data_IF_926593895640
#
_entry.id   IF_926593895640
#
_cell.length_a   1.000
_cell.length_b   1.000
_cell.length_c   1.000
_cell.angle_alpha   90.00
_cell.angle_beta   90.00
_cell.angle_gamma   90.00
#
_symmetry.space_group_name_H-M   'P 1'
#
loop_
_entity.id
_entity.type
_entity.pdbx_description
1 polymer ?
#
# COMPACT_ATOMS: atom_id res chain seq x y z
N UNK A 1 7.03 24.74 7.41
CA UNK A 1 6.27 25.06 8.30
C UNK A 1 5.01 24.15 8.56
N UNK A 2 4.59 23.16 9.36
CA UNK A 2 3.63 22.21 9.74
C UNK A 2 2.33 22.76 9.81
N UNK A 3 1.30 22.50 9.40
CA UNK A 3 0.24 23.15 9.57
C UNK A 3 -0.92 21.99 9.48
N UNK A 4 -1.84 22.52 10.56
CA UNK A 4 -2.94 20.92 10.97
C UNK A 4 -4.22 21.37 11.28
N UNK A 5 -5.02 20.82 10.66
CA UNK A 5 -6.44 21.45 10.82
C UNK A 5 -7.76 19.91 11.34
N UNK A 6 -8.23 20.05 11.75
CA UNK A 6 -9.58 18.80 11.94
C UNK A 6 -10.74 19.89 12.47
N UNK A 7 -11.68 19.00 11.71
CA UNK A 7 -13.30 19.68 11.59
C UNK A 7 -14.11 18.58 10.93
N UNK A 8 -14.93 19.10 10.24
CA UNK A 8 -16.16 18.63 9.26
C UNK A 8 -17.11 19.03 8.68
N UNK A 9 -16.20 18.69 7.03
CA UNK A 9 -16.77 19.71 5.93
C UNK A 9 -17.56 18.83 5.01
N UNK A 10 -17.12 17.21 5.46
CA UNK A 10 -18.17 16.62 4.73
C UNK A 10 -19.08 15.81 4.99
N UNK A 11 -20.19 16.72 4.95
CA UNK A 11 -21.65 16.57 5.39
C UNK A 11 -22.78 15.63 4.61
N UNK A 12 -21.90 15.52 3.64
CA UNK A 12 -23.12 14.52 2.52
C UNK A 12 -22.18 12.86 1.78
N UNK A 13 -21.39 12.72 2.05
CA UNK A 13 -20.79 11.80 2.07
C UNK A 13 -19.69 11.91 0.76
N UNK A 14 -19.75 12.84 -0.12
CA UNK A 14 -18.66 13.57 -0.72
C UNK A 14 -17.57 13.93 -0.97
N UNK A 15 -17.13 14.64 0.16
CA UNK A 15 -15.92 15.78 0.10
C UNK A 15 -14.92 14.39 0.60
N UNK A 16 -13.77 15.82 0.98
CA UNK A 16 -12.55 14.80 1.50
C UNK A 16 -11.90 16.01 2.59
N UNK A 17 -10.95 15.14 2.94
CA UNK A 17 -10.67 16.16 4.11
C UNK A 17 -9.58 17.77 3.63
N UNK A 18 -9.43 16.92 2.24
CA UNK A 18 -8.70 18.38 1.63
C UNK A 18 -9.13 19.61 1.81
N UNK A 19 -10.41 19.57 1.58
CA UNK A 19 -11.36 20.71 2.37
C UNK A 19 -11.08 21.67 3.27
N UNK A 20 -10.30 21.24 4.29
CA UNK A 20 -10.01 21.49 5.18
C UNK A 20 -9.50 22.95 5.87
N UNK A 21 -9.49 23.76 5.98
CA UNK A 21 -8.71 25.26 6.14
C UNK A 21 -9.03 25.95 7.26
N UNK A 22 -8.03 26.76 7.43
CA UNK A 22 -8.07 27.79 8.92
C UNK A 22 -9.52 28.38 8.80
N UNK A 23 -9.67 28.93 8.13
CA UNK A 23 -11.20 29.34 8.14
C UNK A 23 -12.58 28.08 8.18
N UNK A 24 -11.96 26.98 8.19
CA UNK A 24 -13.85 25.76 8.00
C UNK A 24 -13.24 24.98 9.10
N UNK A 25 -12.37 24.68 9.83
CA UNK A 25 -11.79 24.12 10.82
C UNK A 25 -11.94 24.09 12.16
N UNK A 26 -12.43 23.59 13.03
CA UNK A 26 -13.23 23.62 14.38
C UNK A 26 -12.12 24.05 15.59
N UNK A 27 -10.78 22.99 15.09
CA UNK A 27 -9.46 23.25 15.71
C UNK A 27 -8.14 23.25 14.51
N UNK A 28 -6.97 24.13 14.21
CA UNK A 28 -6.13 24.11 13.56
C UNK A 28 -4.92 24.33 14.21
N UNK A 29 -3.78 23.84 14.22
CA UNK A 29 -2.42 24.40 14.72
C UNK A 29 -1.17 24.74 13.25
N UNK A 30 -0.86 25.69 13.66
CA UNK A 30 0.47 26.11 12.75
C UNK A 30 1.70 26.33 13.47
N UNK A 31 2.71 25.76 13.00
CA UNK A 31 4.15 25.19 13.41
C UNK A 31 4.04 24.67 15.27
N UNK A 32 4.90 24.43 15.80
CA UNK A 32 4.99 23.77 17.05
C UNK A 32 4.69 24.22 17.89
N UNK A 33 3.53 23.26 18.66
CA UNK A 33 2.59 23.84 19.59
C UNK A 33 1.25 23.02 20.10
N UNK A 34 0.53 22.74 21.01
CA UNK A 34 -0.20 21.83 21.66
C UNK A 34 -1.46 22.41 21.65
N UNK A 35 -2.61 22.02 21.11
CA UNK A 35 -4.31 22.41 21.12
C UNK A 35 -4.92 21.25 21.41
N UNK A 36 -5.82 21.64 22.09
CA UNK A 36 -6.84 20.25 22.63
C UNK A 36 -7.81 20.95 23.27
N UNK A 37 -9.01 19.95 23.01
CA UNK A 37 -10.53 20.46 22.93
C UNK A 37 -11.55 19.25 22.74
N UNK A 38 -12.44 19.49 23.84
CA UNK A 38 -12.82 18.69 23.17
C UNK A 38 -12.62 16.83 23.31
N UNK A 39 -11.46 16.35 23.53
CA UNK A 39 -10.60 15.38 23.82
C UNK A 39 -10.20 15.12 22.43
N UNK A 40 -9.80 16.36 21.51
CA UNK A 40 -9.23 16.08 20.39
C UNK A 40 -7.59 16.89 20.51
N UNK A 41 -6.61 16.17 20.04
CA UNK A 41 -5.83 16.44 20.29
C UNK A 41 -4.51 16.97 19.05
N UNK A 42 -4.35 17.78 18.83
CA UNK A 42 -3.36 18.35 17.56
C UNK A 42 -1.84 19.15 18.45
N UNK A 43 -0.44 18.15 17.87
CA UNK A 43 0.22 18.48 18.66
C UNK A 43 1.03 18.80 17.32
N UNK A 44 2.22 19.39 17.74
CA UNK A 44 3.39 19.30 16.60
C UNK A 44 4.97 20.08 17.57
N UNK A 45 5.59 19.21 16.94
CA UNK A 45 7.10 19.81 17.73
C UNK A 45 8.26 19.86 16.58
N UNK A 46 9.18 21.00 16.30
CA UNK A 46 9.83 21.54 15.47
C UNK A 46 11.51 20.84 16.44
N UNK A 47 12.58 20.96 15.11
CA UNK A 47 13.73 20.19 15.57
C UNK A 47 14.26 19.29 14.71
N UNK A 48 15.49 18.58 15.32
CA UNK A 48 15.84 17.81 14.27
C UNK A 48 14.70 16.11 14.45
N UNK A 49 13.91 16.17 15.57
CA UNK A 49 13.28 15.31 15.35
C UNK A 49 11.56 16.07 15.71
N UNK A 50 11.33 16.17 14.10
CA UNK A 50 9.83 16.93 14.31
C UNK A 50 8.98 15.71 13.80
N UNK A 51 7.84 16.22 15.00
CA UNK A 51 6.47 15.23 14.94
C UNK A 51 4.94 16.12 14.84
N UNK A 52 4.21 15.82 13.99
CA UNK A 52 2.50 15.99 14.05
C UNK A 52 1.58 15.13 14.40
N UNK A 53 0.93 14.97 15.66
CA UNK A 53 0.20 14.12 16.12
C UNK A 53 -1.29 14.57 16.10
N UNK A 54 -1.99 14.21 15.46
CA UNK A 54 -3.63 14.38 15.17
C UNK A 54 -4.27 13.59 16.35
N UNK A 55 -5.24 13.32 17.46
CA UNK A 55 -6.21 12.31 17.90
C UNK A 55 -7.25 12.74 18.17
N UNK A 56 -7.98 11.78 18.01
CA UNK A 56 -9.36 11.88 18.76
C UNK A 56 -9.88 10.68 19.80
N UNK A 57 -10.25 11.25 20.98
CA UNK A 57 -11.00 10.69 22.02
C UNK A 57 -12.01 9.51 21.56
N UNK A 58 -12.53 9.68 20.39
CA UNK A 58 -13.90 8.81 19.54
C UNK A 58 -14.27 8.85 18.26
N UNK A 59 -13.50 7.86 17.47
CA UNK A 59 -14.25 7.67 16.00
C UNK A 59 -15.63 8.17 15.56
N UNK A 60 -15.61 9.04 14.87
CA UNK A 60 -16.73 9.97 13.98
C UNK A 60 -17.29 10.88 14.98
N UNK A 61 -16.62 11.63 15.64
CA UNK A 61 -16.68 12.06 16.80
C UNK A 61 -17.63 13.98 16.05
N UNK A 62 -18.59 14.59 16.34
CA UNK A 62 -19.34 15.15 15.59
C UNK A 62 -18.44 16.47 15.24
N UNK A 63 -18.01 17.46 14.85
CA UNK A 63 -17.22 18.39 14.51
C UNK A 63 -15.85 18.19 14.00
N UNK A 64 -15.66 16.91 14.11
CA UNK A 64 -13.91 16.72 14.48
C UNK A 64 -13.73 15.25 13.54
N UNK A 65 -14.31 14.86 12.32
CA UNK A 65 -14.34 13.56 11.80
C UNK A 65 -13.43 13.51 10.52
N UNK A 66 -12.63 14.63 10.16
CA UNK A 66 -11.72 15.01 9.43
C UNK A 66 -10.71 15.35 10.19
N UNK A 67 -9.66 15.02 9.78
CA UNK A 67 -7.74 15.68 10.22
C UNK A 67 -6.97 15.71 8.77
N UNK A 68 -6.44 16.99 8.88
CA UNK A 68 -5.70 17.05 7.51
C UNK A 68 -4.32 17.65 8.21
N UNK A 69 -2.99 17.48 7.52
CA UNK A 69 -1.73 17.62 7.92
C UNK A 69 -0.69 18.63 6.29
N UNK A 70 -0.51 19.62 6.20
CA UNK A 70 0.60 19.71 5.61
C UNK A 70 2.21 19.96 6.60
N UNK A 71 3.08 19.25 5.52
CA UNK A 71 4.15 19.81 6.59
C UNK A 71 5.28 19.12 5.93
N UNK A 72 6.84 18.48 7.04
CA UNK A 72 7.82 18.32 6.40
C UNK A 72 8.08 17.56 7.30
N UNK A 73 7.69 16.76 8.16
CA UNK A 73 7.53 16.07 9.79
C UNK A 73 8.29 15.14 9.14
N UNK A 74 9.08 14.57 10.60
CA UNK A 74 9.67 12.84 10.03
C UNK A 74 8.87 12.19 10.70
N UNK A 75 7.46 12.53 11.59
CA UNK A 75 6.69 11.80 12.38
C UNK A 75 5.63 12.24 12.27
N UNK A 76 4.55 11.35 11.22
CA UNK A 76 3.13 12.23 11.59
C UNK A 76 1.82 10.90 11.80
N UNK A 77 1.57 11.15 13.16
CA UNK A 77 0.76 9.99 13.76
C UNK A 77 -0.76 10.87 13.73
N UNK A 78 -1.64 10.17 13.05
CA UNK A 78 -3.26 10.76 12.91
C UNK A 78 -4.07 9.83 13.26
N UNK A 79 -5.08 9.77 14.09
CA UNK A 79 -5.65 8.50 15.16
C UNK A 79 -7.11 8.47 14.78
N UNK A 80 -8.48 8.13 14.83
CA UNK A 80 -9.56 7.93 15.13
C UNK A 80 -10.36 9.36 14.11
N UNK A 81 -9.90 9.35 13.19
CA UNK A 81 -10.42 10.34 12.22
C UNK A 81 -11.25 9.57 11.30
N UNK A 82 -12.61 10.16 10.45
CA UNK A 82 -12.87 9.12 9.34
C UNK A 82 -12.41 9.42 8.10
N UNK A 83 -11.34 10.57 7.78
CA UNK A 83 -11.20 11.03 6.91
C UNK A 83 -9.80 12.01 6.94
N UNK A 84 -8.62 11.18 6.26
CA UNK A 84 -7.51 12.01 6.70
C UNK A 84 -6.68 12.20 5.32
N UNK A 85 -6.32 13.39 5.56
CA UNK A 85 -5.24 14.25 4.45
C UNK A 85 -4.27 14.63 4.66
N UNK A 86 -3.05 13.70 4.20
CA UNK A 86 -1.55 14.20 4.86
C UNK A 86 -1.00 14.46 3.55
N UNK A 87 -0.41 15.53 3.36
CA UNK A 87 1.04 16.32 2.35
C UNK A 87 1.91 16.25 3.23
N UNK A 88 2.96 15.25 3.78
CA UNK A 88 4.21 15.53 3.92
C UNK A 88 5.34 15.61 3.40
N UNK A 89 6.23 16.46 2.59
CA UNK A 89 7.20 16.55 1.75
C UNK A 89 8.51 16.45 2.41
N UNK A 90 8.52 15.44 3.45
CA UNK A 90 9.55 15.69 4.03
C UNK A 90 10.73 14.69 3.11
N UNK A 91 11.85 15.55 3.09
CA UNK A 91 12.86 14.70 1.48
C UNK A 91 13.90 13.74 2.39
N UNK A 92 13.94 13.41 3.36
CA UNK A 92 14.96 13.10 4.31
C UNK A 92 14.09 11.37 4.44
N UNK A 93 13.08 11.18 4.42
CA UNK A 93 11.41 10.00 4.42
C UNK A 93 11.11 10.70 6.32
N UNK A 94 10.13 9.85 6.24
CA UNK A 94 9.11 10.27 7.11
C UNK A 94 8.51 8.86 7.69
N UNK A 95 7.84 9.04 9.02
CA UNK A 95 7.05 8.06 9.68
C UNK A 95 5.83 8.34 9.21
N UNK A 96 4.81 7.76 8.67
CA UNK A 96 3.46 8.26 8.48
C UNK A 96 2.28 7.08 9.28
N UNK A 97 1.65 7.19 10.65
CA UNK A 97 1.03 6.04 10.59
C UNK A 97 -0.18 6.69 11.01
N UNK A 98 -1.40 6.10 10.26
CA UNK A 98 -2.44 6.63 10.45
C UNK A 98 -3.27 5.42 10.76
N UNK A 99 -4.31 5.73 12.07
CA UNK A 99 -4.85 4.62 12.74
C UNK A 99 -6.44 4.73 12.86
N UNK A 100 -7.75 3.97 12.66
CA UNK A 100 -8.47 3.93 12.84
C UNK A 100 -9.31 4.82 11.62
N UNK A 101 -8.66 4.99 10.65
CA UNK A 101 -8.87 6.09 9.77
C UNK A 101 -9.72 5.25 8.50
N UNK A 102 -11.34 5.65 8.21
CA UNK A 102 -11.99 5.19 7.06
C UNK A 102 -11.56 5.42 5.60
N UNK A 103 -10.74 6.73 5.44
CA UNK A 103 -10.22 6.44 4.22
C UNK A 103 -9.22 7.82 4.31
N UNK A 104 -8.48 7.82 3.01
CA UNK A 104 -7.55 8.79 3.36
C UNK A 104 -6.55 9.58 1.85
N UNK A 105 -6.64 10.52 1.66
CA UNK A 105 -5.28 10.84 0.65
C UNK A 105 -3.62 10.94 1.83
N UNK A 106 -2.84 10.68 1.23
CA UNK A 106 -1.39 10.36 1.92
C UNK A 106 -0.18 10.50 0.74
N UNK A 107 0.01 12.05 0.59
CA UNK A 107 1.36 12.04 -0.25
C UNK A 107 2.56 12.31 0.42
N UNK A 108 4.01 11.63 0.77
CA UNK A 108 5.11 11.99 1.11
C UNK A 108 6.11 12.29 -0.13
N UNK A 109 7.03 12.98 0.39
CA UNK A 109 7.95 13.62 -0.25
C UNK A 109 9.06 12.52 -1.27
N UNK A 110 10.30 12.73 -0.80
CA UNK A 110 11.49 11.92 -1.02
C UNK A 110 12.31 11.49 0.11
N UNK A 111 13.00 10.20 -0.33
CA UNK A 111 13.83 9.63 1.04
C UNK A 111 12.63 8.45 1.35
N UNK A 112 13.48 7.60 2.56
CA UNK A 112 13.00 6.36 2.27
C UNK A 112 11.80 6.63 3.56
N UNK A 113 10.37 6.42 2.95
CA UNK A 113 8.66 6.93 3.24
C UNK A 113 8.31 5.22 4.52
N UNK A 114 7.88 5.52 5.61
CA UNK A 114 7.34 4.22 6.04
C UNK A 114 6.08 4.81 6.69
N UNK A 115 5.16 4.18 6.10
CA UNK A 115 3.42 4.49 5.90
C UNK A 115 2.67 3.35 6.38
N UNK A 116 2.29 3.43 7.26
CA UNK A 116 1.04 2.21 7.95
C UNK A 116 -0.33 2.73 8.34
N UNK A 117 -0.98 2.31 7.26
CA UNK A 117 -3.00 2.72 7.65
C UNK A 117 -3.35 1.48 8.40
N UNK A 118 -4.14 2.21 9.53
CA UNK A 118 -4.89 0.43 10.18
C UNK A 118 -6.53 1.22 9.90
N UNK A 119 -6.90 0.00 8.98
CA UNK A 119 -8.39 0.73 7.87
C UNK A 119 -9.36 -0.05 8.88
N UNK A 120 -10.28 1.80 9.41
CA UNK A 120 -11.42 1.37 9.74
C UNK A 120 -12.46 1.59 9.19
N UNK A 121 -13.48 0.73 8.95
CA UNK A 121 -15.06 0.71 8.47
C UNK A 121 -15.96 0.46 8.90
N UNK A 122 -16.76 1.07 9.01
CA UNK A 122 -18.36 1.10 10.03
C UNK A 122 -19.31 1.16 8.80
N UNK A 123 -18.94 0.71 7.57
CA UNK A 123 -19.70 0.29 6.47
C UNK A 123 -19.08 0.17 4.80
N UNK A 124 -19.95 -0.25 4.13
CA UNK A 124 -19.51 -0.17 2.57
C UNK A 124 -19.64 0.97 1.92
N UNK A 125 -20.74 2.04 2.39
CA UNK A 125 -21.62 3.15 1.92
C UNK A 125 -20.38 3.89 2.39
N UNK A 126 -20.73 5.30 1.89
CA UNK A 126 -19.89 7.07 2.41
C UNK A 126 -18.28 6.38 2.16
N UNK A 127 -17.92 6.02 1.14
CA UNK A 127 -16.22 5.96 1.03
C UNK A 127 -15.31 5.35 1.76
N UNK A 128 -14.26 4.33 0.93
CA UNK A 128 -13.36 3.70 1.64
C UNK A 128 -12.16 3.35 1.23
N UNK A 129 -12.06 4.26 0.33
CA UNK A 129 -10.50 4.75 -0.20
C UNK A 129 -9.22 5.05 0.79
N UNK A 130 -8.32 4.27 0.14
CA UNK A 130 -7.49 5.44 0.93
C UNK A 130 -6.42 5.47 -0.71
N UNK A 131 -5.59 6.60 -1.02
CA UNK A 131 -4.93 7.37 -1.81
C UNK A 131 -3.85 7.61 -1.06
N UNK A 132 -2.63 6.78 -1.73
CA UNK A 132 -1.35 6.71 -1.47
C UNK A 132 -0.27 7.17 -1.95
N UNK A 133 0.60 7.95 -2.17
CA UNK A 133 2.21 8.69 -3.49
C UNK A 133 3.27 8.44 -2.39
N UNK A 134 3.90 7.44 -2.35
CA UNK A 134 5.32 7.41 -1.50
C UNK A 134 6.24 8.63 -2.17
N UNK A 135 6.34 9.06 -3.77
CA UNK A 135 7.09 9.64 -3.83
C UNK A 135 8.62 8.76 -4.71
N UNK A 136 9.76 9.56 -3.92
CA UNK A 136 11.00 8.78 -4.46
C UNK A 136 11.58 8.38 -3.27
N UNK A 137 12.29 7.41 -3.03
CA UNK A 137 12.75 6.72 -1.75
C UNK A 137 12.41 4.86 -2.07
N UNK A 138 13.23 4.03 -0.85
CA UNK A 138 12.92 2.58 -0.58
C UNK A 138 11.70 2.84 0.34
N UNK A 139 10.16 2.78 0.25
CA UNK A 139 9.92 2.79 0.54
C UNK A 139 8.46 1.62 1.32
N UNK A 140 8.24 1.88 2.43
CA UNK A 140 7.17 0.63 3.04
C UNK A 140 6.09 1.21 3.36
N UNK A 141 4.79 0.63 2.58
CA UNK A 141 3.54 0.91 2.76
C UNK A 141 2.88 -0.49 3.44
N UNK A 142 2.24 -0.14 4.47
CA UNK A 142 1.28 -1.16 4.96
C UNK A 142 0.10 -1.03 5.81
N UNK A 143 -0.70 -1.33 4.79
CA UNK A 143 -2.56 -1.31 5.19
C UNK A 143 -2.65 -2.67 5.88
N UNK A 144 -3.61 -2.41 6.71
CA UNK A 144 -3.64 -3.45 8.25
C UNK A 144 -5.46 -3.44 8.02
N UNK A 145 -6.12 -4.35 9.03
CA UNK A 145 -7.77 -4.10 9.17
C UNK A 145 -7.24 -4.00 10.75
N UNK A 146 -7.88 -2.53 11.07
CA UNK A 146 -8.44 -2.40 12.43
C UNK A 146 -9.92 -2.96 12.75
N UNK A 147 -10.78 -2.14 11.82
CA UNK A 147 -11.94 -3.26 11.18
C UNK A 147 -12.89 -3.52 9.87
N UNK A 148 -13.16 -4.20 9.58
CA UNK A 148 -14.18 -4.23 8.27
C UNK A 148 -13.65 -3.91 7.14
N UNK A 149 -12.10 -4.32 6.95
CA UNK A 149 -11.28 -4.07 5.97
C UNK A 149 -11.47 -4.67 4.73
N UNK A 150 -12.83 -5.18 4.61
CA UNK A 150 -13.21 -6.00 3.34
C UNK A 150 -14.32 -4.81 2.63
N UNK A 151 -14.51 -3.75 2.83
CA UNK A 151 -15.21 -2.45 3.06
C UNK A 151 -14.22 -1.82 2.18
N UNK A 152 -12.61 -1.74 2.18
CA UNK A 152 -11.36 -0.44 2.01
C UNK A 152 -11.30 -1.17 0.98
N UNK A 153 -10.95 0.06 0.11
CA UNK A 153 -10.12 0.11 -1.12
C UNK A 153 -8.91 0.89 -1.35
N UNK A 154 -7.89 0.36 -1.98
CA UNK A 154 -6.77 1.46 -2.13
C UNK A 154 -6.20 1.73 -3.60
N UNK A 155 -6.06 3.26 -3.47
CA UNK A 155 -4.91 3.37 -5.06
C UNK A 155 -3.91 3.90 -4.45
N UNK A 156 -2.71 3.03 -4.73
CA UNK A 156 -1.21 3.15 -4.45
C UNK A 156 -0.07 3.12 -5.45
N UNK A 157 0.28 4.04 -5.39
CA UNK A 157 1.80 4.30 -6.14
C UNK A 157 2.99 4.88 -5.21
N UNK A 158 4.04 3.83 -5.43
CA UNK A 158 4.74 3.46 -4.50
C UNK A 158 6.02 4.74 -5.22
N UNK A 159 5.96 4.77 -6.14
CA UNK A 159 6.88 5.91 -6.55
C UNK A 159 8.00 5.07 -7.76
N UNK A 160 9.25 5.76 -7.22
CA UNK A 160 10.50 5.81 -7.89
C UNK A 160 11.52 5.11 -6.15
N UNK A 161 11.91 3.67 -6.87
CA UNK A 161 13.03 3.13 -5.41
C UNK A 161 12.56 1.51 -5.30
N UNK A 162 12.83 1.46 -4.18
CA UNK A 162 13.18 -0.21 -3.85
C UNK A 162 12.09 -0.39 -2.86
N UNK A 163 10.89 -0.67 -3.40
CA UNK A 163 9.57 -0.43 -2.50
C UNK A 163 9.36 -1.83 -1.98
N UNK A 164 8.26 -1.49 -0.77
CA UNK A 164 7.81 -2.69 -0.45
C UNK A 164 5.79 -2.64 0.20
N UNK A 165 5.16 -2.69 -1.06
CA UNK A 165 3.43 -3.03 -0.36
C UNK A 165 3.29 -4.25 0.65
N UNK A 166 2.61 -3.99 1.32
CA UNK A 166 1.87 -4.68 2.53
C UNK A 166 0.88 -4.70 2.83
N UNK A 167 -0.14 -5.34 1.67
CA UNK A 167 -1.53 -5.67 2.06
C UNK A 167 -1.71 -6.63 2.22
N UNK A 168 -1.08 -7.50 2.93
CA UNK A 168 -1.51 -8.94 3.44
C UNK A 168 -1.94 -8.79 5.09
N UNK A 169 -2.25 -7.66 5.87
CA UNK A 169 -3.01 -7.40 6.99
C UNK A 169 -4.34 -7.31 6.84
N UNK A 170 -4.92 -7.25 5.58
CA UNK A 170 -6.20 -6.96 4.80
C UNK A 170 -7.33 -8.22 5.01
N UNK A 171 -8.51 -7.80 5.18
CA UNK A 171 -9.47 -8.75 4.77
C UNK A 171 -10.15 -8.96 3.17
N UNK A 172 -9.84 -9.98 2.93
CA UNK A 172 -10.47 -9.84 1.42
C UNK A 172 -11.12 -9.04 1.29
N UNK A 173 -11.61 -8.85 -0.24
CA UNK A 173 -13.20 -7.66 -0.39
C UNK A 173 -14.33 -8.25 -0.27
N UNK A 174 -15.66 -7.85 0.29
CA UNK A 174 -16.42 -8.09 0.82
C UNK A 174 -17.13 -8.11 -1.23
N UNK A 175 -18.03 -8.75 -1.51
CA UNK A 175 -18.64 -9.22 -2.95
C UNK A 175 -19.49 -7.48 -3.56
N UNK A 176 -18.84 -7.06 -5.01
CA UNK A 176 -18.77 -5.80 -5.27
C UNK A 176 -17.97 -4.83 -4.71
N UNK A 177 -17.07 -5.17 -4.15
CA UNK A 177 -16.11 -4.19 -3.70
C UNK A 177 -14.47 -4.24 -4.53
N UNK A 178 -14.44 -3.56 -5.62
CA UNK A 178 -13.39 -3.50 -6.47
C UNK A 178 -12.35 -2.15 -6.38
N UNK A 179 -11.35 -2.16 -6.86
CA UNK A 179 -10.63 -0.76 -6.86
C UNK A 179 -9.55 -0.88 -5.46
N UNK A 180 -9.02 -1.77 -5.72
CA UNK A 180 -7.80 -2.15 -4.61
C UNK A 180 -6.41 -2.65 -5.79
N UNK A 181 -5.81 -1.19 -5.85
CA UNK A 181 -4.90 -0.85 -6.71
C UNK A 181 -3.68 -0.60 -6.48
N UNK A 182 -2.22 -1.01 -6.84
CA UNK A 182 -1.04 -1.20 -6.30
C UNK A 182 -0.29 -0.71 -7.94
N UNK A 183 0.33 0.51 -7.39
CA UNK A 183 2.01 0.17 -8.31
C UNK A 183 3.00 0.65 -7.82
N UNK A 184 3.99 -0.69 -8.12
CA UNK A 184 5.23 -0.67 -7.29
C UNK A 184 6.18 0.56 -8.10
N UNK A 185 5.97 0.97 -9.38
CA UNK A 185 6.69 2.46 -9.96
C UNK A 185 7.95 1.57 -10.36
N UNK A 186 8.81 2.38 -10.58
CA UNK A 186 10.31 2.11 -10.73
C UNK A 186 11.29 1.43 -9.99
N UNK A 187 11.93 0.61 -10.17
CA UNK A 187 13.48 -0.22 -8.80
C UNK A 187 12.97 -1.52 -8.87
N UNK A 188 13.26 -1.79 -7.65
CA UNK A 188 12.80 -3.54 -7.07
C UNK A 188 11.83 -3.52 -6.43
N UNK A 189 10.75 -4.11 -6.30
CA UNK A 189 9.36 -3.74 -5.38
C UNK A 189 8.69 -4.83 -5.17
N UNK A 190 8.01 -5.19 -4.30
CA UNK A 190 7.30 -5.82 -3.71
C UNK A 190 6.17 -6.10 -3.19
N UNK A 191 5.22 -7.15 -3.41
CA UNK A 191 3.88 -6.57 -2.81
C UNK A 191 3.84 -8.03 -2.06
N UNK A 192 2.79 -7.76 -1.23
CA UNK A 192 2.99 -8.85 -0.52
C UNK A 192 1.60 -9.35 0.13
N UNK A 193 0.66 -10.11 -0.29
CA UNK A 193 -0.55 -10.62 -0.22
C UNK A 193 -0.91 -11.50 1.19
N UNK A 194 -2.42 -11.26 1.30
CA UNK A 194 -2.89 -12.13 2.83
C UNK A 194 -3.37 -13.62 2.06
N UNK A 195 -3.41 -14.20 0.95
CA UNK A 195 -3.84 -14.88 -0.04
C UNK A 195 -5.72 -14.99 0.25
N UNK A 196 -6.34 -14.30 0.38
CA UNK A 196 -7.68 -13.80 0.32
C UNK A 196 -8.00 -12.44 -0.28
N UNK A 197 -7.14 -11.85 -0.99
CA UNK A 197 -6.82 -10.46 -1.26
C UNK A 197 -7.60 -10.55 -3.00
N UNK A 198 -8.12 -9.96 -3.43
CA UNK A 198 -7.89 -9.70 -5.35
C UNK A 198 -7.22 -8.30 -5.14
N UNK A 199 -5.96 -8.10 -5.64
CA UNK A 199 -5.06 -6.96 -5.60
C UNK A 199 -5.12 -7.04 -7.35
N UNK A 200 -5.49 -5.58 -7.70
CA UNK A 200 -4.47 -5.28 -9.62
C UNK A 200 -3.50 -5.18 -9.08
N UNK A 201 -2.05 -5.03 -9.55
CA UNK A 201 -1.11 -4.48 -9.75
C UNK A 201 -0.16 -4.82 -10.56
N UNK A 202 0.75 -3.92 -10.78
CA UNK A 202 1.81 -3.16 -12.04
C UNK A 202 2.86 -3.22 -11.41
N UNK A 203 4.31 -3.39 -12.35
CA UNK A 203 5.67 -2.37 -11.48
C UNK A 203 6.01 -3.14 -10.55
N UNK A 204 5.84 -4.44 -10.23
CA UNK A 204 6.69 -5.28 -9.24
C UNK A 204 7.34 -6.40 -9.91
N UNK A 205 8.77 -6.74 -9.14
CA UNK A 205 9.30 -7.82 -9.72
C UNK A 205 9.15 -9.02 -8.71
N UNK A 206 8.61 -8.79 -7.61
CA UNK A 206 8.53 -9.73 -6.23
C UNK A 206 6.79 -9.99 -5.81
N UNK A 207 5.67 -10.50 -6.10
CA UNK A 207 4.46 -10.99 -5.03
C UNK A 207 5.17 -12.28 -4.01
N UNK A 208 4.83 -11.96 -2.88
CA UNK A 208 4.22 -12.93 -1.79
C UNK A 208 3.33 -13.08 -1.26
N UNK A 209 2.75 -14.08 -1.67
CA UNK A 209 1.62 -15.03 -0.50
C UNK A 209 1.93 -14.95 1.45
N UNK A 210 1.20 -14.60 2.00
CA UNK A 210 1.38 -14.37 3.42
C UNK A 210 1.50 -16.35 4.01
N UNK A 211 0.33 -16.77 3.64
CA UNK A 211 0.46 -18.16 3.88
C UNK A 211 -0.61 -18.12 5.23
N UNK A 212 -1.54 -16.87 5.58
CA UNK A 212 -2.23 -17.06 6.50
C UNK A 212 -3.05 -18.21 6.86
N UNK A 213 -3.94 -18.54 5.96
CA UNK A 213 -4.69 -19.69 5.48
C UNK A 213 -4.44 -20.62 4.12
N UNK A 214 -3.87 -20.65 3.08
CA UNK A 214 -3.06 -21.20 1.99
C UNK A 214 -2.44 -20.41 1.69
N UNK A 215 -1.83 -20.56 0.31
CA UNK A 215 -1.07 -19.87 -0.56
C UNK A 215 -2.10 -19.00 -1.10
N UNK A 216 -1.33 -17.66 -1.89
CA UNK A 216 -2.66 -16.74 -2.55
C UNK A 216 -2.84 -17.48 -3.88
N UNK A 217 -4.15 -17.14 -4.30
CA UNK A 217 -4.36 -17.59 -5.84
C UNK A 217 -4.33 -16.00 -6.65
N UNK A 218 -3.81 -16.34 -7.47
CA UNK A 218 -3.46 -15.22 -8.39
C UNK A 218 -3.98 -16.04 -10.03
N UNK A 219 -4.80 -15.13 -10.50
CA UNK A 219 -5.06 -15.57 -12.53
C UNK A 219 -3.81 -14.90 -12.99
N UNK A 220 -2.78 -15.45 -13.72
CA UNK A 220 -1.77 -14.67 -14.41
C UNK A 220 -2.35 -14.44 -15.91
N UNK A 221 -2.67 -13.51 -16.82
CA UNK A 221 -2.94 -13.23 -17.99
C UNK A 221 -1.75 -12.58 -18.43
N UNK A 222 -2.01 -12.37 -19.76
CA UNK A 222 -0.86 -11.55 -20.88
C UNK A 222 -0.59 -9.86 -20.27
N UNK A 223 -1.94 -9.63 -20.17
CA UNK A 223 -1.95 -7.90 -19.27
C UNK A 223 -1.29 -7.76 -18.34
N UNK A 224 -1.20 -8.86 -17.08
CA UNK A 224 -0.57 -8.79 -15.93
C UNK A 224 0.84 -9.15 -16.20
N UNK A 225 0.99 -10.00 -16.98
CA UNK A 225 2.64 -10.29 -17.27
C UNK A 225 3.36 -9.44 -18.11
N UNK A 226 2.69 -8.53 -19.07
CA UNK A 226 3.47 -7.79 -19.65
C UNK A 226 3.14 -6.02 -18.50
N UNK A 227 2.68 -5.81 -17.85
CA UNK A 227 2.56 -4.91 -17.23
C UNK A 227 3.64 -5.45 -15.73
N UNK A 228 4.24 -6.42 -15.35
CA UNK A 228 5.07 -6.83 -14.28
C UNK A 228 6.28 -7.95 -15.33
N UNK A 229 7.03 -6.99 -16.31
CA UNK A 229 8.00 -7.11 -16.70
C UNK A 229 9.45 -7.68 -16.08
N UNK A 230 9.60 -7.79 -15.16
CA UNK A 230 10.77 -7.65 -14.39
C UNK A 230 11.90 -7.94 -15.03
N UNK A 231 11.99 -8.98 -16.05
CA UNK A 231 13.29 -9.23 -16.94
C UNK A 231 13.39 -7.90 -17.71
N UNK A 232 12.70 -6.85 -17.70
CA UNK A 232 13.43 -6.01 -18.85
C UNK A 232 14.13 -4.94 -18.17
N UNK A 233 13.51 -5.02 -16.39
CA UNK A 233 13.90 -3.98 -15.34
C UNK A 233 15.33 -4.50 -14.67
N UNK A 234 15.13 -5.77 -14.18
CA UNK A 234 16.43 -6.76 -13.31
C UNK A 234 16.52 -7.84 -14.14
N UNK A 235 16.66 -8.04 -15.19
CA UNK A 235 16.98 -9.31 -16.17
C UNK A 235 16.64 -10.38 -15.22
N UNK A 236 15.80 -10.51 -14.70
CA UNK A 236 14.98 -12.31 -14.14
C UNK A 236 13.69 -11.66 -14.35
N UNK A 237 12.78 -13.38 -14.20
CA UNK A 237 11.18 -13.15 -14.13
C UNK A 237 10.63 -12.86 -13.52
N UNK A 238 9.14 -12.36 -13.12
CA UNK A 238 8.49 -11.74 -12.10
C UNK A 238 8.51 -13.55 -11.00
N UNK A 239 8.87 -12.76 -9.78
CA UNK A 239 9.25 -13.69 -8.77
C UNK A 239 7.97 -14.21 -8.03
N UNK A 240 7.37 -15.34 -7.44
CA UNK A 240 5.90 -15.60 -7.27
C UNK A 240 6.07 -16.45 -6.45
N UNK A 241 6.30 -15.97 -4.62
CA UNK A 241 5.94 -16.76 -3.88
C UNK A 241 5.33 -16.85 -3.15
N UNK A 242 4.80 -18.22 -2.70
CA UNK A 242 3.56 -18.61 -1.83
C UNK A 242 2.72 -18.12 -2.44
N UNK A 243 2.71 -18.79 -4.06
CA UNK A 243 0.87 -18.02 -4.63
C UNK A 243 0.81 -19.60 -5.27
N UNK A 244 -0.59 -19.95 -5.30
CA UNK A 244 -1.11 -20.66 -6.48
C UNK A 244 -1.50 -20.17 -7.50
N UNK A 245 -0.90 -20.50 -8.38
CA UNK A 245 -1.16 -20.04 -9.88
C UNK A 245 -2.25 -20.26 -10.95
N UNK A 246 -3.00 -19.60 -11.18
CA UNK A 246 -4.45 -20.32 -12.48
C UNK A 246 -3.74 -19.61 -13.88
N UNK A 247 -3.40 -20.10 -14.50
CA UNK A 247 -3.11 -19.12 -16.18
C UNK A 247 -4.48 -19.29 -16.71
N UNK A 248 -4.85 -18.09 -16.96
CA UNK A 248 -5.70 -17.80 -17.84
C UNK A 248 -6.41 -18.01 -19.66
N UNK A 249 -7.28 -18.36 -20.24
CA UNK A 249 -7.72 -18.31 -21.79
C UNK A 249 -5.96 -17.15 -22.54
N UNK A 250 -5.89 -16.56 -22.33
CA UNK A 250 -4.45 -15.78 -22.90
C UNK A 250 -3.03 -16.12 -23.13
N UNK A 251 -3.08 -17.23 -22.55
CA UNK A 251 -1.45 -18.11 -21.91
C UNK A 251 -1.89 -19.38 -22.84
N UNK A 252 -0.84 -19.42 -23.95
CA UNK A 252 -0.70 -20.65 -24.87
C UNK A 252 -0.28 -21.36 -24.48
N UNK A 253 0.50 -21.28 -23.60
CA UNK A 253 1.35 -22.69 -22.88
C UNK A 253 2.59 -22.47 -21.70
N UNK A 254 3.51 -23.65 -21.39
CA UNK A 254 4.26 -22.91 -20.30
C UNK A 254 5.34 -24.09 -20.32
N UNK A 255 6.54 -23.98 -19.71
CA UNK A 255 7.64 -24.97 -19.95
C UNK A 255 8.42 -24.45 -18.91
N UNK A 256 8.78 -25.36 -18.20
CA UNK A 256 9.28 -25.50 -16.61
C UNK A 256 10.98 -26.26 -16.76
N UNK A 257 11.67 -25.64 -15.75
CA UNK A 257 13.26 -25.89 -15.54
C UNK A 257 13.40 -25.80 -14.53
N UNK A 258 14.64 -26.39 -13.97
CA UNK A 258 15.17 -26.19 -12.25
C UNK A 258 15.79 -24.60 -12.88
N UNK A 259 15.93 -23.95 -11.89
CA UNK A 259 17.01 -22.77 -11.63
C UNK A 259 17.88 -22.78 -12.44
N UNK A 260 18.47 -22.12 -12.66
CA UNK A 260 20.02 -21.44 -13.04
C UNK A 260 21.22 -21.31 -11.47
N UNK A 261 21.88 -21.09 -11.75
CA UNK A 261 22.64 -20.47 -10.89
C UNK A 261 22.60 -18.90 -10.79
N UNK A 262 22.39 -18.36 -11.75
CA UNK A 262 22.07 -16.90 -11.44
C UNK A 262 20.87 -16.63 -11.00
N UNK A 263 19.76 -17.35 -11.24
CA UNK A 263 17.96 -17.13 -10.76
C UNK A 263 18.60 -17.67 -9.35
N UNK A 264 19.00 -18.81 -8.99
CA UNK A 264 19.45 -18.96 -7.50
C UNK A 264 20.10 -17.59 -6.83
N UNK A 265 21.35 -17.46 -7.46
CA UNK A 265 21.59 -16.06 -6.58
C UNK A 265 21.24 -15.17 -6.35
N UNK A 266 19.95 -14.63 -7.42
CA UNK A 266 19.13 -13.85 -7.62
C UNK A 266 18.08 -13.43 -6.60
N UNK A 267 17.34 -14.87 -6.22
CA UNK A 267 16.12 -15.15 -4.81
C UNK A 267 16.82 -15.17 -4.11
N UNK A 268 18.14 -15.75 -4.05
CA UNK A 268 18.92 -15.57 -2.38
C UNK A 268 19.60 -14.25 -1.71
N UNK A 269 19.85 -13.63 -2.86
CA UNK A 269 19.55 -11.31 -2.96
C UNK A 269 18.73 -10.80 -1.87
N UNK A 270 17.29 -11.60 -2.34
CA UNK A 270 16.38 -10.81 -1.89
C UNK A 270 15.94 -11.88 -0.55
N UNK A 271 16.37 -12.53 -0.16
CA UNK A 271 16.29 -13.21 0.98
C UNK A 271 15.10 -14.45 1.05
N UNK A 272 15.32 -14.87 -0.56
CA UNK A 272 14.06 -16.01 -0.75
C UNK A 272 15.13 -17.45 -0.63
N UNK A 273 14.23 -18.49 -0.43
CA UNK A 273 14.69 -19.65 -0.45
C UNK A 273 14.29 -19.96 -1.74
N UNK A 274 16.37 -20.54 -2.06
CA UNK A 274 15.90 -20.71 -4.10
C UNK A 274 15.28 -22.29 -4.20
N UNK A 275 15.97 -22.66 -3.23
CA UNK A 275 15.75 -24.55 -3.32
C UNK A 275 13.93 -25.35 -3.75
N UNK A 276 12.83 -23.98 -3.21
CA UNK A 276 11.76 -24.34 -3.58
C UNK A 276 11.37 -23.73 -4.31
N UNK A 277 11.84 -22.90 -5.38
CA UNK A 277 11.74 -22.45 -6.67
C UNK A 277 12.13 -23.19 -7.99
N UNK A 278 10.89 -22.70 -9.06
CA UNK A 278 10.93 -23.10 -10.07
C UNK A 278 10.98 -22.24 -11.23
N UNK A 279 11.92 -21.90 -12.47
CA UNK A 279 12.15 -21.21 -13.55
C UNK A 279 10.55 -21.98 -14.69
N UNK A 280 9.45 -20.86 -14.77
CA UNK A 280 8.89 -21.07 -15.73
C UNK A 280 9.02 -20.49 -16.66
N UNK A 281 8.53 -20.37 -18.16
CA UNK A 281 8.39 -19.25 -19.18
C UNK A 281 7.09 -19.38 -19.94
N UNK A 282 6.28 -18.53 -19.78
CA UNK A 282 5.06 -18.57 -20.05
C UNK A 282 4.85 -18.05 -21.16
N UNK A 283 4.56 -18.71 -22.33
CA UNK A 283 3.69 -18.08 -23.56
C UNK A 283 2.22 -18.12 -23.85
N UNK A 284 2.62 -16.42 -24.72
CA UNK A 284 1.22 -15.67 -24.97
C UNK A 284 1.26 -15.81 -26.19
N UNK A 285 0.51 -15.25 -27.06
CA UNK A 285 -0.33 -14.42 -28.52
C UNK A 285 1.36 -14.19 -29.23
N UNK A 286 1.72 -13.29 -28.36
CA UNK A 286 2.63 -12.17 -29.01
C UNK A 286 4.23 -12.16 -28.13
N UNK A 287 4.24 -12.53 -27.32
CA UNK A 287 5.41 -12.73 -26.27
C UNK A 287 5.38 -14.27 -25.64
N UNK A 288 6.64 -14.40 -24.96
CA UNK A 288 7.03 -14.97 -23.53
C UNK A 288 7.66 -14.56 -22.52
N UNK A 289 6.98 -14.36 -21.42
CA UNK A 289 7.70 -14.04 -19.90
C UNK A 289 7.91 -15.26 -19.05
N UNK A 290 9.21 -14.98 -18.30
CA UNK A 290 9.72 -15.59 -17.23
C UNK A 290 9.01 -15.43 -15.84
N UNK A 291 8.64 -16.74 -15.31
CA UNK A 291 8.08 -16.19 -13.60
C UNK A 291 9.24 -17.25 -13.06
N UNK A 292 9.62 -17.22 -11.78
CA UNK A 292 10.03 -17.93 -10.55
C UNK A 292 8.97 -18.33 -9.93
N UNK A 293 8.66 -19.08 -9.71
CA UNK A 293 7.61 -19.51 -8.95
C UNK A 293 7.98 -20.84 -7.64
N UNK A 294 7.07 -20.72 -6.93
CA UNK A 294 7.33 -21.85 -5.56
C UNK A 294 5.90 -22.48 -6.02
N UNK A 295 5.27 -22.56 -6.57
CA UNK A 295 3.80 -23.16 -7.40
C UNK A 295 4.66 -24.78 -7.39
N UNK A 296 4.22 -25.76 -7.38
CA UNK A 296 4.52 -27.16 -7.47
C UNK A 296 4.08 -28.00 -8.67
N UNK A 297 2.63 -26.99 -9.07
CA UNK A 297 2.34 -27.26 -10.05
C UNK A 297 3.26 -27.33 -11.70
N UNK A 298 3.72 -26.75 -11.57
CA UNK A 298 4.94 -26.14 -12.87
C UNK A 298 5.93 -26.48 -11.77
N UNK A 299 6.17 -27.51 -11.32
CA UNK A 299 7.44 -28.11 -11.24
C UNK A 299 8.06 -28.92 -12.46
N UNK A 300 9.33 -29.35 -12.82
CA UNK A 300 9.95 -29.91 -13.71
C UNK A 300 9.77 -31.25 -13.80
N UNK A 301 9.37 -31.95 -14.90
CA UNK A 301 8.71 -33.71 -14.69
C UNK A 301 10.32 -34.14 -14.73
#
# INVERSE_FOLDING_TARGET
>A
MTTTYVGTTNTDGTGSASGLTAGNATQSLVGAGLVSADGVNLESTSGVLSATILSSDSWNKAGYKEAKVDGTDQIVYVNNFVDVDIDNQNNNGASIAVSNAKRGEIDTGTGNDNISVSAFSNSISWGNLFEINSGAGNDTISITNAKNSQFTRFDIDAGTGNDVVDVSGLLGPAAGVTGRDADGGSGFDVLKLSGTDTVTFENFEVVKGTGKVAPAALTIDSTLLAANDAESEVGFGLVLSNIDLTLDGSITGHSSSALSSAEEMYLQAQGLNADVFYSVTVYTADDAYQILTTDTDFAPV
#
